data_IF_711612104658
#
_entry.id   IF_711612104658
#
_cell.length_a   1.000
_cell.length_b   1.000
_cell.length_c   1.000
_cell.angle_alpha   90.00
_cell.angle_beta   90.00
_cell.angle_gamma   90.00
#
_symmetry.space_group_name_H-M   'P 1'
#
loop_
_entity.id
_entity.type
_entity.pdbx_description
1 polymer ?
#
# COMPACT_ATOMS: atom_id res chain seq x y z
N UNK A 1 -58.95 -5.01 9.80
CA UNK A 1 -59.70 -4.28 9.03
C UNK A 1 -58.70 -4.12 8.28
N UNK A 2 -59.51 -4.47 6.62
CA UNK A 2 -58.75 -3.60 5.12
C UNK A 2 -57.34 -3.48 5.21
N UNK A 3 -56.69 -5.05 4.36
CA UNK A 3 -56.97 -5.19 3.13
C UNK A 3 -56.30 -4.02 2.02
N UNK A 4 -55.53 -4.24 1.34
CA UNK A 4 -55.46 -3.56 -0.01
C UNK A 4 -53.72 -3.43 -0.75
N UNK A 5 -53.63 -4.29 -1.75
CA UNK A 5 -54.11 -5.09 -2.46
C UNK A 5 -52.35 -4.43 -3.85
N UNK A 6 -51.62 -4.76 -4.17
CA UNK A 6 -51.11 -6.03 -5.63
C UNK A 6 -51.12 -4.20 -6.82
N UNK A 7 -49.71 -4.34 -7.09
CA UNK A 7 -49.77 -4.28 -8.48
C UNK A 7 -48.51 -4.94 -8.98
N UNK A 8 -48.66 -5.79 -10.33
CA UNK A 8 -47.67 -6.71 -10.61
C UNK A 8 -47.33 -5.36 -12.11
N UNK A 9 -46.45 -5.28 -12.71
CA UNK A 9 -46.77 -5.11 -13.93
C UNK A 9 -45.45 -5.67 -14.86
N UNK A 10 -46.08 -6.90 -15.23
CA UNK A 10 -45.38 -7.32 -16.37
C UNK A 10 -44.96 -6.48 -17.90
N UNK A 11 -43.70 -6.55 -18.05
CA UNK A 11 -43.94 -5.76 -19.82
C UNK A 11 -43.10 -7.59 -20.43
N UNK A 12 -43.37 -8.27 -21.05
CA UNK A 12 -43.16 -8.44 -22.29
C UNK A 12 -42.84 -7.83 -23.43
N UNK A 13 -41.91 -8.04 -24.10
CA UNK A 13 -41.74 -7.53 -25.72
C UNK A 13 -40.94 -8.93 -26.22
N UNK A 14 -41.78 -9.19 -27.24
CA UNK A 14 -41.70 -9.79 -28.43
C UNK A 14 -40.15 -9.83 -29.03
N UNK A 15 -40.40 -11.48 -29.58
CA UNK A 15 -39.24 -11.92 -30.70
C UNK A 15 -39.77 -11.37 -31.77
N UNK A 16 -38.68 -10.77 -32.95
CA UNK A 16 -38.73 -10.91 -34.22
C UNK A 16 -37.79 -11.50 -34.90
N UNK A 17 -37.93 -13.36 -35.43
CA UNK A 17 -37.39 -14.01 -36.32
C UNK A 17 -37.30 -13.47 -37.49
N UNK A 18 -36.20 -13.54 -38.49
CA UNK A 18 -36.70 -13.50 -39.86
C UNK A 18 -34.93 -14.75 -40.34
N UNK A 19 -35.71 -15.15 -41.32
CA UNK A 19 -34.70 -16.43 -41.51
C UNK A 19 -33.69 -16.28 -43.11
N UNK A 20 -33.25 -17.16 -43.05
CA UNK A 20 -32.60 -17.44 -44.82
C UNK A 20 -32.17 -16.36 -45.58
N UNK A 21 -30.90 -17.24 -46.43
CA UNK A 21 -29.66 -17.56 -47.32
C UNK A 21 -28.37 -17.91 -47.40
N UNK A 22 -28.79 -19.35 -47.45
CA UNK A 22 -27.49 -20.25 -48.01
C UNK A 22 -27.12 -19.82 -49.13
N UNK A 23 -26.00 -19.88 -49.77
CA UNK A 23 -25.46 -20.15 -51.08
C UNK A 23 -23.70 -20.58 -50.38
N UNK A 24 -23.24 -21.53 -51.10
CA UNK A 24 -22.01 -22.41 -50.88
C UNK A 24 -21.29 -22.20 -52.32
N UNK A 25 -20.06 -22.74 -52.00
CA UNK A 25 -18.50 -22.13 -52.54
C UNK A 25 -18.23 -22.45 -53.97
N UNK A 26 -17.28 -21.83 -54.63
CA UNK A 26 -16.60 -22.04 -55.44
C UNK A 26 -14.85 -22.01 -55.62
N UNK A 27 -14.20 -22.78 -55.81
CA UNK A 27 -13.04 -23.37 -56.45
C UNK A 27 -11.69 -22.14 -56.67
N UNK A 28 -10.63 -22.63 -55.92
CA UNK A 28 -9.60 -22.65 -56.48
C UNK A 28 -9.20 -21.97 -57.93
N UNK A 29 -7.79 -20.81 -57.96
CA UNK A 29 -6.95 -20.64 -59.17
C UNK A 29 -5.82 -19.81 -58.02
N UNK A 30 -4.72 -20.78 -58.10
CA UNK A 30 -3.46 -19.74 -58.56
C UNK A 30 -2.43 -20.27 -59.69
N UNK A 31 -1.26 -19.77 -59.82
CA UNK A 31 -0.70 -18.57 -59.58
C UNK A 31 -0.32 -17.98 -60.72
N UNK A 32 -0.04 -16.05 -61.50
CA UNK A 32 0.92 -16.23 -62.55
C UNK A 32 1.97 -14.96 -62.30
N UNK A 33 3.27 -15.48 -62.12
CA UNK A 33 4.42 -14.95 -62.04
C UNK A 33 4.41 -13.46 -62.53
N UNK A 34 5.55 -12.78 -61.75
CA UNK A 34 6.11 -11.32 -61.75
C UNK A 34 6.38 -11.01 -63.35
N UNK A 35 6.65 -9.67 -63.16
CA UNK A 35 7.84 -9.08 -63.33
C UNK A 35 8.26 -7.75 -62.37
N UNK A 36 9.48 -7.87 -61.71
CA UNK A 36 10.01 -6.56 -61.23
C UNK A 36 11.04 -5.95 -62.66
N UNK A 37 12.06 -4.90 -62.26
CA UNK A 37 11.35 -4.05 -61.19
C UNK A 37 12.31 -2.41 -61.85
N UNK A 38 11.56 -1.81 -61.26
CA UNK A 38 12.41 -0.16 -61.29
C UNK A 38 12.64 0.50 -60.18
N UNK A 39 13.88 0.84 -60.16
CA UNK A 39 14.60 1.18 -59.06
C UNK A 39 14.55 2.56 -59.37
N UNK A 40 13.84 3.39 -58.05
CA UNK A 40 13.47 4.61 -58.03
C UNK A 40 14.18 4.82 -56.22
N UNK A 41 15.16 5.75 -55.98
CA UNK A 41 15.97 6.07 -54.94
C UNK A 41 15.21 7.00 -53.89
N UNK A 42 15.17 6.17 -53.27
CA UNK A 42 13.94 6.77 -51.66
C UNK A 42 15.13 7.84 -51.25
N UNK A 43 14.50 9.16 -50.98
CA UNK A 43 14.95 10.29 -50.28
C UNK A 43 15.27 9.93 -48.72
N UNK A 44 16.59 10.04 -48.80
CA UNK A 44 16.96 9.83 -47.54
C UNK A 44 16.09 10.59 -46.26
N UNK A 45 15.26 9.93 -45.82
CA UNK A 45 14.88 10.87 -44.25
C UNK A 45 15.62 10.87 -43.76
N UNK A 46 16.09 12.10 -43.06
CA UNK A 46 16.58 12.95 -41.95
C UNK A 46 16.58 11.77 -40.73
N UNK A 47 16.80 10.74 -39.57
CA UNK A 47 16.65 10.51 -38.90
C UNK A 47 16.22 11.75 -37.87
N UNK A 48 14.99 12.27 -37.28
CA UNK A 48 14.77 13.01 -36.17
C UNK A 48 15.38 12.13 -35.26
N UNK A 49 16.02 12.80 -34.60
CA UNK A 49 17.01 12.25 -33.08
C UNK A 49 15.01 12.76 -32.20
N UNK A 50 14.89 11.60 -32.05
CA UNK A 50 13.53 11.25 -30.66
C UNK A 50 14.34 11.99 -29.38
N UNK A 51 14.17 13.49 -28.94
CA UNK A 51 14.91 13.82 -27.73
C UNK A 51 14.89 13.16 -26.34
N UNK A 52 16.01 12.67 -26.28
CA UNK A 52 16.42 11.70 -25.35
C UNK A 52 15.68 12.38 -24.42
N UNK A 53 14.68 12.22 -23.42
CA UNK A 53 14.18 13.25 -22.40
C UNK A 53 15.46 13.06 -21.21
N UNK A 54 15.67 14.13 -21.38
CA UNK A 54 16.76 14.42 -20.58
C UNK A 54 16.02 14.02 -18.83
N UNK A 55 16.30 13.11 -18.30
CA UNK A 55 15.97 12.41 -17.02
C UNK A 55 15.05 14.17 -16.23
N UNK A 56 13.65 14.03 -16.14
CA UNK A 56 13.37 14.41 -14.89
C UNK A 56 13.63 14.90 -13.69
N UNK A 57 14.55 15.29 -13.50
CA UNK A 57 15.20 16.22 -12.24
C UNK A 57 13.84 16.32 -11.00
N UNK A 58 13.65 15.49 -10.31
CA UNK A 58 12.77 15.75 -9.21
C UNK A 58 13.56 16.58 -7.82
N UNK A 59 12.45 17.60 -8.21
CA UNK A 59 13.00 19.16 -6.81
C UNK A 59 12.46 18.59 -5.66
N UNK A 60 11.51 17.50 -5.16
CA UNK A 60 11.12 17.55 -4.37
C UNK A 60 12.29 16.65 -3.58
N UNK A 61 12.47 16.91 -2.37
CA UNK A 61 13.20 16.40 -1.07
C UNK A 61 13.31 15.96 -0.19
N UNK A 62 14.04 15.28 0.82
CA UNK A 62 13.72 15.38 2.05
C UNK A 62 13.82 16.61 3.23
N UNK A 63 13.25 16.93 4.07
CA UNK A 63 13.42 18.24 4.27
C UNK A 63 13.93 17.85 5.90
N UNK A 64 12.60 17.33 6.19
CA UNK A 64 12.79 16.71 7.81
C UNK A 64 12.34 15.09 8.36
N UNK A 65 13.58 14.42 8.52
CA UNK A 65 13.56 13.16 8.92
C UNK A 65 14.29 12.81 10.10
N UNK A 66 14.12 11.43 10.44
CA UNK A 66 14.29 11.03 12.29
C UNK A 66 14.03 11.94 13.61
N UNK A 67 12.67 12.26 13.49
CA UNK A 67 12.13 12.72 14.27
C UNK A 67 11.64 11.60 14.76
N UNK A 68 11.46 11.63 16.49
CA UNK A 68 10.48 10.71 17.26
C UNK A 68 9.39 11.25 16.83
N UNK A 69 8.33 12.00 16.66
CA UNK A 69 7.49 11.78 16.54
C UNK A 69 6.56 11.02 14.54
N UNK A 70 7.77 11.09 14.14
CA UNK A 70 7.83 10.48 13.00
C UNK A 70 8.20 9.21 12.86
N UNK A 71 8.46 8.34 13.72
CA UNK A 71 8.90 7.20 14.29
C UNK A 71 7.16 6.05 13.58
N UNK A 72 8.13 5.15 12.84
CA UNK A 72 6.28 4.33 12.16
C UNK A 72 6.93 2.84 12.48
N UNK A 73 6.59 2.31 13.58
CA UNK A 73 6.78 0.30 14.20
C UNK A 73 5.91 -0.05 13.05
N UNK A 74 6.20 -0.80 12.90
CA UNK A 74 5.81 -2.14 12.17
C UNK A 74 5.52 -3.60 13.31
N UNK A 75 4.32 -4.17 13.19
CA UNK A 75 3.48 -4.73 14.60
C UNK A 75 2.84 -5.92 13.52
N UNK A 76 3.53 -7.09 14.14
CA UNK A 76 2.74 -8.56 13.08
C UNK A 76 1.97 -8.95 14.66
N UNK A 77 0.60 -9.64 13.96
CA UNK A 77 -0.41 -10.11 15.12
C UNK A 77 -1.48 -11.22 14.47
N UNK A 78 -1.09 -12.11 14.69
CA UNK A 78 -1.87 -13.67 14.52
C UNK A 78 -3.34 -13.31 14.74
N UNK A 79 -4.66 -13.66 13.83
CA UNK A 79 -5.56 -13.61 13.98
C UNK A 79 -6.13 -14.82 14.91
N UNK A 80 -6.74 -14.90 15.68
CA UNK A 80 -7.72 -15.77 16.44
C UNK A 80 -7.96 -15.85 15.92
N UNK A 81 -7.99 -17.93 15.83
CA UNK A 81 -9.57 -18.41 15.24
C UNK A 81 -10.92 -18.34 15.50
N UNK A 82 -11.16 -18.39 17.27
CA UNK A 82 -12.36 -18.02 17.88
C UNK A 82 -12.72 -16.51 17.80
N UNK A 83 -12.51 -15.72 17.20
CA UNK A 83 -12.36 -14.38 17.07
C UNK A 83 -13.93 -14.32 16.57
N UNK A 84 -14.90 -12.76 17.35
CA UNK A 84 -15.82 -12.67 16.90
C UNK A 84 -16.09 -12.03 15.67
N UNK A 85 -15.94 -12.90 14.39
CA UNK A 85 -16.01 -12.70 13.21
C UNK A 85 -17.17 -11.76 12.70
N UNK A 86 -17.33 -10.67 12.25
CA UNK A 86 -18.31 -10.06 11.60
C UNK A 86 -18.25 -10.19 10.08
N UNK A 87 -19.36 -9.86 9.17
CA UNK A 87 -19.52 -9.15 7.92
C UNK A 87 -19.60 -7.97 7.81
N UNK A 88 -19.50 -7.04 6.53
CA UNK A 88 -19.60 -5.60 6.18
C UNK A 88 -20.88 -4.85 6.74
N UNK A 89 -21.78 -5.72 7.22
CA UNK A 89 -22.96 -5.38 7.66
C UNK A 89 -23.07 -5.72 9.50
N UNK A 90 -21.96 -6.21 9.95
CA UNK A 90 -21.38 -6.27 11.43
C UNK A 90 -22.35 -7.32 12.13
N UNK A 91 -23.26 -8.10 11.12
CA UNK A 91 -23.69 -9.51 11.69
C UNK A 91 -22.76 -10.58 12.16
N UNK A 92 -22.44 -11.24 13.17
CA UNK A 92 -21.70 -12.66 13.80
C UNK A 92 -21.41 -13.46 12.07
N UNK A 93 -20.32 -13.82 12.27
CA UNK A 93 -19.67 -14.78 11.13
C UNK A 93 -19.34 -16.07 11.74
N UNK A 94 -19.80 -17.23 11.74
CA UNK A 94 -19.30 -18.37 12.22
C UNK A 94 -18.67 -19.07 11.21
N UNK A 95 -17.58 -20.24 12.00
CA UNK A 95 -17.17 -21.32 11.22
C UNK A 95 -15.95 -20.49 10.17
N UNK A 96 -15.35 -19.01 10.78
CA UNK A 96 -14.06 -19.23 10.12
C UNK A 96 -13.14 -19.92 9.92
N UNK A 97 -12.26 -20.27 8.79
CA UNK A 97 -11.26 -20.82 8.50
C UNK A 97 -9.83 -19.79 8.99
N UNK A 98 -9.12 -19.99 10.07
CA UNK A 98 -7.41 -19.20 10.05
C UNK A 98 -7.11 -20.27 9.77
N UNK A 99 -5.92 -19.89 8.97
CA UNK A 99 -4.73 -20.82 8.91
C UNK A 99 -3.18 -20.45 10.17
N UNK A 100 -3.98 -20.75 11.20
CA UNK A 100 -3.24 -20.86 12.68
C UNK A 100 -1.54 -21.28 12.27
N UNK A 101 -1.94 -22.39 11.90
CA UNK A 101 -0.12 -22.92 11.66
C UNK A 101 0.84 -22.27 10.57
N UNK A 102 0.26 -21.91 9.43
CA UNK A 102 0.64 -20.62 8.73
C UNK A 102 1.24 -19.60 8.88
N UNK A 103 0.26 -19.12 9.83
CA UNK A 103 0.27 -17.27 10.51
C UNK A 103 1.77 -17.37 11.28
N UNK A 104 1.46 -18.35 12.10
CA UNK A 104 2.84 -19.05 13.33
C UNK A 104 4.18 -19.07 12.91
N UNK A 105 4.30 -20.00 11.44
CA UNK A 105 5.16 -20.09 10.78
C UNK A 105 5.66 -19.07 9.95
N UNK A 106 5.13 -18.17 9.52
CA UNK A 106 5.47 -17.02 8.91
C UNK A 106 5.65 -16.05 9.57
N UNK A 107 5.21 -15.55 10.58
CA UNK A 107 5.19 -14.76 12.46
C UNK A 107 6.58 -15.18 13.02
N UNK A 108 6.92 -16.22 12.98
CA UNK A 108 8.25 -17.34 13.72
C UNK A 108 9.54 -16.76 12.99
N UNK A 109 9.30 -17.16 11.14
CA UNK A 109 10.32 -16.66 10.30
C UNK A 109 10.17 -14.88 10.45
N UNK A 110 9.33 -14.36 10.59
CA UNK A 110 9.70 -12.53 10.25
C UNK A 110 10.87 -12.00 11.55
N UNK A 111 11.00 -13.35 12.59
CA UNK A 111 11.08 -13.09 13.61
C UNK A 111 12.50 -14.15 14.27
N UNK A 112 13.37 -14.77 12.86
CA UNK A 112 14.04 -15.38 13.09
C UNK A 112 15.47 -14.46 12.92
N UNK A 113 17.15 -14.24 13.78
CA UNK A 113 17.53 -13.20 13.25
C UNK A 113 18.24 -13.13 11.98
N UNK A 114 18.18 -14.16 11.48
CA UNK A 114 18.72 -14.14 9.66
C UNK A 114 17.32 -13.43 9.32
N UNK A 115 16.22 -12.99 8.93
CA UNK A 115 15.19 -12.56 8.62
C UNK A 115 15.34 -10.70 9.17
N UNK A 116 15.43 -10.71 10.50
CA UNK A 116 15.04 -9.19 10.98
C UNK A 116 16.76 -8.56 10.08
N UNK A 117 18.08 -9.62 10.04
CA UNK A 117 18.93 -8.77 9.32
C UNK A 117 18.99 -8.58 8.05
N UNK A 118 18.39 -9.49 7.63
CA UNK A 118 17.68 -9.11 5.82
C UNK A 118 16.90 -7.93 5.53
N UNK A 119 16.00 -7.56 6.47
CA UNK A 119 14.99 -6.27 7.07
C UNK A 119 15.82 -5.12 7.09
N UNK A 120 17.02 -5.32 8.03
CA UNK A 120 17.70 -4.43 8.69
C UNK A 120 18.86 -4.26 7.66
N UNK A 121 19.40 -4.64 6.29
CA UNK A 121 19.93 -4.32 5.60
C UNK A 121 18.72 -4.29 3.83
N UNK A 122 17.84 -4.56 3.91
CA UNK A 122 16.91 -4.07 2.72
C UNK A 122 17.26 -2.50 2.28
N UNK A 123 17.35 -2.05 1.31
CA UNK A 123 17.81 -1.05 0.38
C UNK A 123 19.03 -0.46 0.65
N UNK A 124 20.08 -1.19 1.32
CA UNK A 124 21.37 -0.84 1.63
C UNK A 124 22.13 -0.18 0.29
N UNK A 125 21.89 -1.60 -0.43
CA UNK A 125 22.73 -2.14 -1.80
C UNK A 125 22.48 -1.27 -3.15
N UNK A 126 20.57 -0.59 -3.28
CA UNK A 126 19.74 0.50 -3.85
C UNK A 126 20.23 1.44 -3.63
N UNK A 127 20.07 1.71 -2.49
CA UNK A 127 20.20 3.38 -2.10
C UNK A 127 20.87 3.70 -1.34
N UNK A 128 21.61 3.07 -1.13
CA UNK A 128 23.18 3.56 -0.11
C UNK A 128 22.55 3.84 1.36
N UNK A 129 21.37 3.11 1.97
CA UNK A 129 21.02 4.11 2.82
C UNK A 129 19.86 2.75 3.49
N UNK A 130 19.99 2.68 5.00
CA UNK A 130 19.28 1.44 5.52
C UNK A 130 17.37 2.46 5.63
N UNK A 131 16.60 1.28 5.18
CA UNK A 131 15.43 1.04 4.72
C UNK A 131 14.60 1.40 6.01
N UNK A 132 14.68 0.11 6.94
CA UNK A 132 14.40 -0.36 8.07
C UNK A 132 14.99 -0.48 8.85
N UNK A 133 15.07 -1.04 10.07
CA UNK A 133 15.73 -0.98 11.96
C UNK A 133 15.21 -2.11 12.50
N UNK A 134 15.73 -3.24 12.97
CA UNK A 134 15.12 -3.72 14.13
C UNK A 134 14.93 -3.05 15.35
N UNK A 135 13.88 -3.37 15.62
CA UNK A 135 13.46 -2.70 16.60
C UNK A 135 13.97 -3.15 18.38
N UNK A 136 14.25 -2.21 19.10
CA UNK A 136 15.05 -2.50 20.41
C UNK A 136 13.82 -3.54 21.63
N UNK A 137 14.66 -4.34 21.50
CA UNK A 137 13.80 -5.46 22.14
C UNK A 137 12.81 -5.93 21.55
N UNK A 138 12.93 -6.22 20.47
CA UNK A 138 11.89 -6.96 19.17
C UNK A 138 12.19 -8.50 19.93
N UNK A 139 11.49 -9.76 19.94
CA UNK A 139 11.86 -11.04 20.30
C UNK A 139 12.68 -11.71 19.21
N UNK A 140 13.32 -12.29 19.80
CA UNK A 140 13.95 -13.39 18.56
C UNK A 140 13.83 -14.94 18.44
N UNK A 141 13.04 -15.24 17.22
CA UNK A 141 12.70 -17.22 17.06
C UNK A 141 13.90 -17.79 16.75
N UNK A 142 13.87 -18.98 18.16
CA UNK A 142 14.99 -19.85 17.49
C UNK A 142 14.80 -21.16 17.53
N UNK A 143 13.86 -21.47 17.57
CA UNK A 143 12.81 -22.94 17.26
C UNK A 143 12.50 -23.27 15.83
N UNK A 144 12.18 -24.32 15.73
CA UNK A 144 12.45 -24.68 14.02
C UNK A 144 11.03 -24.33 13.71
N UNK A 145 11.40 -24.45 12.74
CA UNK A 145 9.92 -23.17 11.61
C UNK A 145 9.49 -25.00 10.80
N UNK A 146 7.87 -24.70 11.18
CA UNK A 146 7.40 -25.69 10.39
C UNK A 146 6.81 -25.45 8.93
N UNK A 147 7.35 -26.33 8.24
CA UNK A 147 6.82 -26.37 6.70
C UNK A 147 5.93 -26.80 6.49
N UNK A 148 5.37 -26.33 5.35
CA UNK A 148 4.26 -26.45 4.75
C UNK A 148 3.28 -27.60 4.48
N UNK A 149 1.87 -28.05 4.74
CA UNK A 149 1.39 -29.09 4.28
C UNK A 149 0.39 -28.90 3.66
N UNK A 150 -0.33 -29.81 2.60
CA UNK A 150 -1.43 -29.31 1.69
C UNK A 150 -2.54 -28.45 2.56
N UNK A 151 -2.72 -28.30 3.68
CA UNK A 151 -3.86 -27.60 3.93
C UNK A 151 -3.29 -26.55 4.78
N UNK A 152 -2.08 -26.50 4.81
CA UNK A 152 -1.35 -24.71 5.86
C UNK A 152 -1.02 -24.09 4.33
N UNK A 153 -0.69 -24.54 3.45
CA UNK A 153 -0.04 -23.98 2.40
C UNK A 153 -0.25 -22.69 1.67
N UNK A 154 -1.64 -22.04 1.90
CA UNK A 154 -2.06 -20.89 1.65
C UNK A 154 -1.85 -19.55 2.95
N UNK A 155 -1.50 -18.80 3.13
CA UNK A 155 -1.17 -17.91 4.48
C UNK A 155 -1.87 -16.58 3.30
N UNK A 156 -2.72 -15.73 4.68
CA UNK A 156 -3.28 -14.63 4.18
C UNK A 156 -2.84 -14.08 4.88
N UNK A 157 -2.33 -13.03 4.27
CA UNK A 157 -1.50 -12.03 5.07
C UNK A 157 -2.45 -10.13 5.03
N UNK A 158 -2.86 -10.02 5.51
CA UNK A 158 -3.36 -8.87 5.19
C UNK A 158 -2.15 -7.13 6.02
N UNK A 159 -2.43 -6.35 5.50
CA UNK A 159 -1.17 -5.17 5.41
C UNK A 159 -1.61 -4.03 4.64
N UNK A 160 -0.32 -2.94 4.88
CA UNK A 160 -0.89 -1.59 4.70
C UNK A 160 -0.11 -1.64 2.92
N UNK A 161 -0.98 -0.55 2.42
CA UNK A 161 -0.23 -0.30 1.23
C UNK A 161 1.12 0.22 0.95
N UNK A 162 1.38 1.17 2.35
CA UNK A 162 2.89 1.51 2.85
C UNK A 162 4.23 0.29 2.83
N UNK A 163 3.27 -1.05 3.64
CA UNK A 163 4.26 -1.96 3.62
C UNK A 163 4.49 -2.45 2.61
N UNK A 164 3.49 -2.89 1.50
CA UNK A 164 3.78 -3.44 0.32
C UNK A 164 4.59 -2.60 -0.55
N UNK A 165 4.30 -0.93 -0.82
CA UNK A 165 4.97 0.06 -1.53
C UNK A 165 6.56 -0.05 -0.82
N UNK A 166 7.23 -0.11 0.15
CA UNK A 166 8.08 -0.21 0.02
C UNK A 166 8.89 -0.99 -0.20
N UNK A 167 8.13 -2.33 -0.61
CA UNK A 167 9.11 -3.88 -1.05
C UNK A 167 9.42 -4.12 -0.48
N UNK A 168 9.46 -4.24 0.74
CA UNK A 168 10.24 -5.17 1.84
C UNK A 168 9.20 -6.46 1.47
N UNK A 169 8.18 -6.76 1.47
CA UNK A 169 7.41 -7.77 1.54
C UNK A 169 7.83 -8.54 0.09
N UNK A 170 7.99 -7.83 -0.94
CA UNK A 170 8.19 -8.37 -2.21
C UNK A 170 10.02 -9.02 -2.44
N UNK A 171 10.32 -8.83 -1.12
CA UNK A 171 12.16 -9.11 -1.13
C UNK A 171 11.90 -10.14 0.29
N UNK A 172 11.42 -9.90 0.94
CA UNK A 172 11.22 -10.88 2.11
C UNK A 172 10.81 -12.21 1.81
N UNK A 173 9.72 -12.02 1.38
CA UNK A 173 8.38 -13.11 1.35
C UNK A 173 8.79 -14.37 0.32
N UNK A 174 9.33 -14.18 -0.98
CA UNK A 174 10.30 -15.27 -1.96
C UNK A 174 11.02 -16.48 -1.26
N UNK A 175 11.64 -15.90 -0.37
CA UNK A 175 12.89 -16.46 0.49
C UNK A 175 11.93 -17.45 1.50
N UNK A 176 11.13 -17.07 2.59
CA UNK A 176 10.46 -17.34 3.28
C UNK A 176 9.64 -19.04 2.53
N UNK A 177 9.29 -18.51 1.26
CA UNK A 177 8.52 -19.34 0.73
C UNK A 177 8.91 -20.52 0.15
N UNK A 178 9.72 -20.10 -0.75
CA UNK A 178 11.00 -21.23 -1.57
C UNK A 178 11.82 -22.01 -0.03
N UNK A 179 11.73 -21.73 1.24
CA UNK A 179 12.56 -22.34 2.19
C UNK A 179 11.37 -23.67 3.00
N UNK A 180 10.18 -23.10 2.57
CA UNK A 180 9.01 -23.72 3.98
C UNK A 180 8.37 -24.10 3.24
N UNK A 181 8.03 -23.89 1.60
CA UNK A 181 6.70 -24.25 0.80
C UNK A 181 5.44 -23.97 1.00
N UNK A 182 5.72 -23.00 1.49
CA UNK A 182 4.25 -21.80 1.68
C UNK A 182 3.97 -20.91 0.60
N UNK A 183 2.56 -20.56 0.57
CA UNK A 183 2.98 -19.33 -0.89
C UNK A 183 1.52 -17.89 0.36
N UNK A 184 1.91 -16.94 0.25
CA UNK A 184 1.87 -15.97 1.11
C UNK A 184 0.34 -15.07 0.19
N UNK A 185 -0.43 -15.31 0.33
CA UNK A 185 -1.42 -14.03 -0.49
C UNK A 185 -1.62 -12.65 0.51
N UNK A 186 -0.91 -11.76 -0.22
CA UNK A 186 -0.67 -10.51 0.60
C UNK A 186 -1.88 -9.48 -0.26
N UNK A 187 -2.67 -8.83 0.48
CA UNK A 187 -4.36 -8.14 0.81
C UNK A 187 -3.49 -7.21 1.24
N UNK A 188 -3.30 -5.87 0.57
CA UNK A 188 -2.97 -4.39 0.98
C UNK A 188 -4.42 -3.30 0.80
N UNK A 189 -4.09 -2.59 1.64
CA UNK A 189 -5.38 -1.67 1.75
C UNK A 189 -4.78 -0.42 2.88
N UNK A 190 -5.89 0.57 3.08
CA UNK A 190 -5.46 1.67 4.28
C UNK A 190 -5.57 0.73 5.61
N UNK A 191 -4.79 1.19 6.41
CA UNK A 191 -4.70 0.68 7.95
C UNK A 191 -6.29 -0.11 8.64
N UNK A 192 -6.98 0.77 8.52
CA UNK A 192 -8.18 0.64 9.13
C UNK A 192 -8.61 -0.22 8.07
N UNK A 193 -8.92 -0.90 6.69
CA UNK A 193 -9.08 -1.47 5.69
C UNK A 193 -8.49 -2.99 6.19
N UNK A 194 -7.37 -2.72 6.13
CA UNK A 194 -6.59 -4.13 6.59
C UNK A 194 -6.37 -4.23 7.80
N UNK A 195 -7.22 -3.41 8.91
CA UNK A 195 -7.91 -4.45 10.38
C UNK A 195 -8.91 -4.86 9.91
N UNK A 196 -9.96 -4.38 9.58
CA UNK A 196 -12.24 -4.81 9.18
C UNK A 196 -11.30 -6.33 7.91
N UNK A 197 -10.47 -6.39 7.07
CA UNK A 197 -10.16 -7.64 6.27
C UNK A 197 -9.95 -8.70 7.23
N UNK A 198 -8.90 -8.45 8.62
CA UNK A 198 -8.83 -9.46 9.60
C UNK A 198 -10.66 -10.00 10.26
N UNK A 199 -11.01 -8.58 10.52
CA UNK A 199 -12.27 -9.23 11.44
C UNK A 199 -13.30 -9.69 10.59
N UNK A 200 -12.93 -9.43 9.06
CA UNK A 200 -14.20 -10.32 8.51
C UNK A 200 -13.79 -11.87 7.81
N UNK A 201 -12.63 -12.08 9.37
CA UNK A 201 -12.19 -13.41 8.40
C UNK A 201 -11.40 -13.72 7.48
N UNK A 202 -10.90 -12.78 6.48
CA UNK A 202 -10.11 -12.55 5.60
C UNK A 202 -8.59 -12.32 5.35
N UNK A 203 -8.50 -12.54 6.86
CA UNK A 203 -6.42 -13.21 6.89
C UNK A 203 -6.12 -13.89 8.01
N UNK A 204 -5.04 -14.60 8.30
CA UNK A 204 -4.70 -15.73 9.30
C UNK A 204 -3.76 -14.82 10.10
N UNK A 205 -3.36 -13.26 9.48
CA UNK A 205 -2.04 -12.70 10.31
C UNK A 205 -2.54 -11.27 9.91
N UNK A 206 -1.79 -10.21 10.52
CA UNK A 206 -2.03 -8.78 9.94
C UNK A 206 -0.39 -8.47 9.98
N UNK A 207 0.05 -7.13 9.21
CA UNK A 207 1.34 -7.06 9.28
C UNK A 207 1.41 -4.88 9.05
N UNK A 208 1.18 -4.56 10.16
CA UNK A 208 0.32 -2.93 10.08
C UNK A 208 1.17 -2.10 10.69
N UNK A 209 0.95 -0.95 10.74
CA UNK A 209 1.93 0.31 11.92
C UNK A 209 1.04 1.52 12.26
N UNK A 210 -0.10 1.14 12.96
CA UNK A 210 -1.16 1.93 13.61
C UNK A 210 -1.52 1.46 15.13
N UNK A 211 -0.51 1.83 15.94
CA UNK A 211 -0.86 1.32 17.42
C UNK A 211 -2.30 1.49 18.18
N UNK A 212 -2.81 2.49 18.05
CA UNK A 212 -4.24 2.48 18.77
C UNK A 212 -5.01 1.36 17.79
N UNK A 213 -5.03 1.14 16.49
CA UNK A 213 -6.15 0.36 16.13
C UNK A 213 -5.70 -1.29 16.15
N UNK A 214 -4.10 -1.08 16.51
CA UNK A 214 -3.64 -2.56 17.09
C UNK A 214 -4.37 -3.13 17.92
N UNK A 215 -3.92 -2.06 19.27
CA UNK A 215 -4.28 -2.42 20.53
C UNK A 215 -5.75 -2.57 20.77
N UNK A 216 -6.88 -2.17 20.39
CA UNK A 216 -8.07 -2.11 19.79
C UNK A 216 -8.46 -3.25 18.99
N UNK A 217 -7.79 -3.99 18.27
CA UNK A 217 -7.69 -5.22 17.75
C UNK A 217 -7.36 -6.27 18.67
N UNK A 218 -6.48 -6.44 19.42
CA UNK A 218 -6.20 -7.14 20.41
C UNK A 218 -7.21 -7.02 21.58
N UNK A 219 -7.85 -5.80 22.42
CA UNK A 219 -8.57 -5.60 23.38
C UNK A 219 -9.86 -6.11 22.75
N UNK A 220 -10.48 -6.07 21.11
CA UNK A 220 -11.54 -6.68 20.75
C UNK A 220 -11.64 -8.13 20.75
N UNK A 221 -10.34 -9.21 21.05
CA UNK A 221 -10.36 -10.33 21.08
C UNK A 221 -9.67 -11.03 19.78
N UNK A 222 -9.97 -10.17 18.48
CA UNK A 222 -9.17 -11.11 17.33
C UNK A 222 -7.59 -11.26 16.90
N UNK A 223 -6.52 -11.16 18.40
CA UNK A 223 -5.68 -11.50 18.30
C UNK A 223 -5.32 -12.69 18.99
N UNK A 224 -4.19 -13.41 19.03
CA UNK A 224 -3.62 -14.81 19.97
C UNK A 224 -2.12 -14.54 19.57
N UNK A 225 -1.86 -15.43 20.99
CA UNK A 225 -0.75 -15.48 21.08
C UNK A 225 0.07 -16.70 20.33
N UNK A 226 1.06 -16.31 19.75
CA UNK A 226 1.94 -17.32 18.44
C UNK A 226 3.05 -18.18 19.46
N UNK A 227 2.99 -19.48 19.29
CA UNK A 227 4.36 -20.19 20.01
C UNK A 227 5.33 -19.75 19.99
N UNK A 228 5.69 -19.88 20.84
CA UNK A 228 7.38 -18.84 21.16
C UNK A 228 7.38 -17.57 21.86
N UNK A 229 6.39 -16.92 22.15
CA UNK A 229 6.13 -15.70 21.95
C UNK A 229 4.89 -15.19 23.15
N UNK A 230 5.31 -14.35 24.06
CA UNK A 230 4.22 -14.18 25.43
C UNK A 230 3.10 -13.08 24.60
N UNK A 231 3.70 -12.14 23.75
CA UNK A 231 2.71 -11.23 23.20
C UNK A 231 1.85 -11.38 22.19
N UNK A 232 0.51 -10.94 22.22
CA UNK A 232 -0.36 -10.70 20.99
C UNK A 232 0.01 -10.14 19.86
N UNK A 233 0.89 -9.06 20.17
CA UNK A 233 1.10 -7.87 19.43
C UNK A 233 2.59 -7.87 19.80
N UNK A 234 3.42 -8.06 18.02
CA UNK A 234 4.46 -8.27 18.32
C UNK A 234 5.47 -7.36 17.37
N UNK A 235 5.61 -5.78 17.83
CA UNK A 235 6.49 -4.80 17.17
C UNK A 235 7.93 -5.11 16.98
N UNK A 236 8.69 -5.13 15.72
CA UNK A 236 9.26 -5.92 15.35
C UNK A 236 10.73 -5.12 14.42
N UNK A 237 10.18 -4.51 13.88
CA UNK A 237 11.07 -3.31 12.44
C UNK A 237 10.22 -1.82 13.13
N UNK A 238 11.10 -1.01 12.84
CA UNK A 238 10.45 -0.02 12.51
C UNK A 238 11.38 0.99 11.42
N UNK A 239 10.96 2.34 10.88
CA UNK A 239 11.60 3.32 9.79
C UNK A 239 10.91 4.87 10.45
N UNK A 240 11.23 5.67 9.79
CA UNK A 240 10.34 6.75 9.55
C UNK A 240 10.20 7.33 8.64
N UNK A 241 8.99 8.20 9.24
CA UNK A 241 8.33 9.01 7.81
C UNK A 241 9.21 10.06 7.76
N UNK A 242 8.82 10.67 6.60
CA UNK A 242 10.09 11.57 6.43
C UNK A 242 8.88 12.72 5.63
N UNK A 243 9.24 14.05 6.10
CA UNK A 243 8.18 15.56 5.56
C UNK A 243 9.34 15.81 4.39
N UNK A 244 8.83 15.95 3.47
CA UNK A 244 9.41 16.16 1.69
C UNK A 244 8.71 17.39 1.50
N UNK A 245 9.69 17.91 0.49
CA UNK A 245 8.85 19.14 -0.19
C UNK A 245 10.01 20.17 -1.29
N UNK A 246 9.43 21.34 -2.02
CA UNK A 246 10.36 21.60 -2.81
C UNK A 246 11.90 21.75 -2.28
N UNK A 247 12.46 21.93 -3.21
CA UNK A 247 13.73 21.85 -2.88
C UNK A 247 14.62 23.58 -2.04
N UNK A 248 13.74 24.42 -2.83
CA UNK A 248 13.82 26.11 -2.62
C UNK A 248 13.77 25.89 -1.23
N UNK A 249 12.05 24.84 -0.62
CA UNK A 249 11.95 24.98 0.72
C UNK A 249 11.56 26.55 1.26
N UNK A 250 10.36 27.28 0.95
CA UNK A 250 9.75 28.53 1.21
C UNK A 250 9.09 28.24 2.69
N UNK A 251 9.25 27.07 3.01
CA UNK A 251 8.45 27.52 4.88
C UNK A 251 9.56 27.62 6.12
N UNK A 252 10.51 27.09 5.70
CA UNK A 252 12.05 26.56 5.99
C UNK A 252 12.10 25.39 7.08
N UNK A 253 11.32 24.45 6.80
CA UNK A 253 11.03 22.91 7.07
C UNK A 253 12.62 22.24 7.63
N UNK A 254 13.13 22.79 7.05
CA UNK A 254 14.83 21.87 7.30
C UNK A 254 15.47 22.78 8.38
N UNK A 255 15.34 24.07 8.72
CA UNK A 255 15.29 24.91 9.94
C UNK A 255 14.72 24.58 10.41
N UNK A 256 13.77 24.12 10.82
CA UNK A 256 12.59 23.98 11.98
C UNK A 256 13.39 23.09 12.92
N UNK A 257 12.77 23.64 14.68
CA UNK A 257 13.25 22.98 15.93
C UNK A 257 13.12 21.44 15.76
N UNK A 258 11.90 21.27 15.05
CA UNK A 258 11.47 19.78 15.27
C UNK A 258 10.32 19.75 14.26
N UNK A 259 9.58 18.22 13.64
CA UNK A 259 8.40 18.42 12.80
C UNK A 259 7.41 19.27 13.13
N UNK A 260 7.10 19.06 14.42
CA UNK A 260 5.27 20.13 14.89
C UNK A 260 5.91 21.53 14.46
N UNK A 261 7.31 21.87 14.65
CA UNK A 261 7.21 23.33 14.00
C UNK A 261 7.22 23.66 12.77
N UNK A 262 7.78 22.28 11.78
CA UNK A 262 8.04 22.33 10.39
C UNK A 262 6.45 22.67 10.02
N UNK A 263 5.63 21.34 10.74
CA UNK A 263 3.85 21.42 10.14
C UNK A 263 3.41 22.79 10.23
N UNK A 264 3.60 23.38 12.04
CA UNK A 264 2.90 24.85 11.80
C UNK A 264 3.95 26.25 11.10
N UNK A 265 4.92 25.94 10.60
CA UNK A 265 5.50 26.86 9.89
C UNK A 265 4.81 26.51 7.91
N UNK A 266 4.43 25.38 7.71
CA UNK A 266 3.71 25.46 6.86
C UNK A 266 1.80 25.52 7.05
N UNK A 267 1.39 25.59 7.93
CA UNK A 267 0.06 25.93 8.04
C UNK A 267 0.43 27.53 8.20
N UNK A 268 1.38 28.11 8.78
CA UNK A 268 1.21 29.65 9.03
C UNK A 268 1.67 30.58 8.22
N UNK A 269 2.72 29.89 6.66
CA UNK A 269 2.35 30.55 5.50
C UNK A 269 1.48 29.81 4.78
N UNK A 270 0.65 28.92 4.83
CA UNK A 270 0.20 28.52 3.80
C UNK A 270 0.38 28.11 2.58
N UNK A 271 1.22 27.52 2.95
CA UNK A 271 2.27 26.70 1.89
C UNK A 271 1.48 25.13 1.25
N UNK A 272 1.88 24.88 0.51
CA UNK A 272 0.44 23.66 -0.49
C UNK A 272 1.30 22.35 0.43
N UNK A 273 0.12 21.75 0.90
CA UNK A 273 0.64 20.54 1.43
C UNK A 273 -0.30 19.71 1.11
N UNK A 274 0.36 18.78 0.39
CA UNK A 274 -0.66 17.34 -0.79
C UNK A 274 -0.59 16.11 0.90
N UNK A 275 -1.86 16.01 1.33
CA UNK A 275 -2.65 14.90 2.26
C UNK A 275 -2.86 13.95 1.32
N UNK A 276 -2.55 12.61 1.71
CA UNK A 276 -3.31 11.38 1.17
C UNK A 276 -4.48 11.09 1.39
N UNK A 277 -5.25 11.68 2.54
CA UNK A 277 -6.96 11.69 2.95
C UNK A 277 -7.84 10.29 2.80
N UNK A 278 -7.26 9.22 2.46
CA UNK A 278 -7.41 8.17 2.42
C UNK A 278 -7.75 7.06 3.83
N UNK A 279 -7.69 8.00 5.03
CA UNK A 279 -7.10 6.67 6.18
C UNK A 279 -6.01 6.06 6.79
N UNK A 280 -5.36 6.12 5.75
CA UNK A 280 -4.07 4.95 5.85
C UNK A 280 -2.95 5.85 6.93
N UNK A 281 -2.24 4.96 7.23
CA UNK A 281 -1.05 5.24 8.73
C UNK A 281 -0.71 6.44 8.33
N UNK A 282 0.16 6.82 6.93
CA UNK A 282 0.35 7.92 6.84
C UNK A 282 -0.52 8.92 7.17
N UNK A 283 -1.70 9.30 6.41
CA UNK A 283 -2.72 10.21 6.40
C UNK A 283 -3.15 10.19 8.67
N UNK A 284 -3.05 9.08 9.49
CA UNK A 284 -3.01 8.89 10.03
C UNK A 284 -2.30 10.03 11.32
N UNK A 285 -0.78 10.02 10.74
CA UNK A 285 0.40 9.99 11.68
C UNK A 285 0.59 11.97 10.95
N UNK A 286 0.22 11.86 9.87
CA UNK A 286 -0.20 13.31 9.30
C UNK A 286 -0.92 14.33 10.34
N UNK A 287 -1.98 13.77 10.72
CA UNK A 287 -3.05 14.63 11.09
C UNK A 287 -2.51 14.60 12.83
N UNK A 288 -1.96 13.98 13.08
CA UNK A 288 -1.25 13.93 14.50
C UNK A 288 -0.11 14.94 14.43
N UNK A 289 0.52 15.47 13.58
CA UNK A 289 1.61 16.71 13.57
C UNK A 289 1.22 17.85 12.90
N UNK A 290 0.01 18.29 13.14
CA UNK A 290 -0.41 19.76 12.46
C UNK A 290 -1.30 20.14 14.05
N UNK A 291 -0.85 21.37 14.11
CA UNK A 291 -1.25 21.97 15.59
C UNK A 291 -2.56 21.86 15.71
N UNK A 292 -2.80 21.68 17.06
CA UNK A 292 -4.17 20.97 17.45
C UNK A 292 -5.14 22.55 17.11
N UNK A 293 -4.62 23.75 17.26
CA UNK A 293 -5.24 24.80 16.98
C UNK A 293 -6.11 24.92 15.71
N UNK A 294 -5.81 24.07 15.02
CA UNK A 294 -6.03 24.40 13.33
C UNK A 294 -7.44 22.97 13.20
N UNK A 295 -7.51 22.42 14.28
CA UNK A 295 -8.65 21.08 14.37
C UNK A 295 -8.67 20.29 12.47
N UNK A 296 -7.60 20.09 12.01
CA UNK A 296 -7.97 19.29 11.11
C UNK A 296 -7.96 17.80 11.61
N UNK A 297 -8.98 17.26 10.82
CA UNK A 297 -8.91 15.46 11.24
C UNK A 297 -9.51 14.89 10.11
N UNK A 298 -9.76 13.68 9.70
CA UNK A 298 -10.18 12.90 8.70
C UNK A 298 -11.47 13.41 8.28
N UNK A 299 -12.54 14.31 8.76
CA UNK A 299 -13.55 14.78 8.62
C UNK A 299 -13.57 16.24 7.40
N UNK A 300 -14.03 15.89 6.45
CA UNK A 300 -13.78 16.83 5.19
C UNK A 300 -14.24 18.35 5.76
N UNK A 301 -15.28 18.83 6.59
CA UNK A 301 -15.50 19.81 7.16
C UNK A 301 -14.38 19.93 8.11
N UNK A 302 -13.33 19.58 8.82
CA UNK A 302 -12.38 19.90 9.53
C UNK A 302 -11.42 20.76 9.08
N UNK A 303 -10.76 20.94 7.61
CA UNK A 303 -10.09 21.15 7.07
C UNK A 303 -10.90 22.13 5.47
N UNK A 304 -12.14 21.96 5.46
CA UNK A 304 -12.76 22.95 4.46
C UNK A 304 -12.46 24.53 4.81
N UNK A 305 -11.49 24.93 5.80
CA UNK A 305 -11.27 26.49 6.13
C UNK A 305 -9.64 26.41 4.90
N UNK A 306 -9.16 25.30 4.89
CA UNK A 306 -8.11 25.21 4.67
C UNK A 306 -7.42 24.56 3.46
N UNK A 307 -8.56 24.56 2.11
CA UNK A 307 -8.83 23.97 1.26
C UNK A 307 -7.39 24.70 -0.01
N UNK A 308 -7.07 26.00 0.41
CA UNK A 308 -6.28 26.43 -0.48
C UNK A 308 -5.03 26.06 -0.57
N UNK A 309 -4.75 25.51 0.70
CA UNK A 309 -2.78 25.14 0.76
C UNK A 309 -3.09 23.61 1.18
N UNK A 310 -3.90 23.14 1.75
CA UNK A 310 -4.00 21.77 2.09
C UNK A 310 -5.09 20.85 1.26
N UNK A 311 -4.47 19.97 0.46
CA UNK A 311 -4.80 19.08 -0.71
C UNK A 311 -5.39 18.16 -0.21
N UNK A 312 -6.22 17.86 0.37
CA UNK A 312 -6.85 16.27 0.51
C UNK A 312 -6.70 15.58 -0.80
N UNK A 313 -6.05 14.30 -1.12
CA UNK A 313 -6.08 13.93 -2.48
C UNK A 313 -6.69 12.62 -2.08
N UNK A 314 -7.38 12.21 -1.24
CA UNK A 314 -7.74 10.73 -1.06
C UNK A 314 -7.38 9.54 -2.35
N UNK A 315 -5.92 9.79 -2.19
CA UNK A 315 -5.05 8.55 -3.22
C UNK A 315 -3.83 7.94 -2.38
N UNK A 316 -3.75 6.97 -3.33
CA UNK A 316 -2.23 6.47 -2.95
C UNK A 316 -0.88 7.10 -2.52
N UNK A 317 0.38 6.77 -2.37
CA UNK A 317 1.42 8.07 -1.96
C UNK A 317 2.00 7.86 -3.16
N UNK A 318 1.96 7.03 -4.12
CA UNK A 318 2.45 7.45 -5.52
C UNK A 318 2.02 8.51 -6.70
N UNK A 319 0.88 8.27 -6.27
CA UNK A 319 -0.11 9.87 -6.79
C UNK A 319 -0.10 10.58 -6.36
N UNK A 320 0.70 10.54 -4.79
CA UNK A 320 0.47 12.36 -3.63
C UNK A 320 2.07 12.90 -4.29
N UNK A 321 2.78 11.45 -4.17
CA UNK A 321 3.74 12.04 -4.65
C UNK A 321 4.34 13.24 -6.26
N UNK A 322 3.76 12.34 -7.09
CA UNK A 322 3.74 13.30 -8.38
C UNK A 322 3.28 14.25 -8.31
N UNK A 323 1.50 14.76 -7.55
CA UNK A 323 1.23 15.50 -7.02
C UNK A 323 1.87 17.19 -6.57
N UNK A 324 2.69 16.47 -5.69
CA UNK A 324 3.40 17.02 -4.36
C UNK A 324 4.37 17.89 -5.42
N UNK A 325 5.04 16.96 -6.01
CA UNK A 325 6.04 17.59 -7.48
C UNK A 325 5.79 18.73 -7.93
N UNK A 326 4.38 18.37 -8.92
CA UNK A 326 3.70 19.14 -9.56
C UNK A 326 3.34 20.32 -8.94
N UNK A 327 3.08 19.90 -8.00
CA UNK A 327 2.84 21.62 -7.32
C UNK A 327 3.87 22.03 -6.10
N UNK A 328 5.05 22.27 -6.64
CA UNK A 328 6.08 21.91 -5.37
C UNK A 328 5.68 22.17 -4.29
N UNK A 329 4.64 20.99 -3.70
CA UNK A 329 3.82 21.13 -2.22
C UNK A 329 4.79 20.39 -1.22
N UNK A 330 4.71 20.39 -0.21
CA UNK A 330 4.66 19.91 0.93
C UNK A 330 4.13 18.22 1.16
N UNK A 331 4.60 17.24 1.88
CA UNK A 331 4.26 15.95 1.93
C UNK A 331 4.84 15.50 2.97
N UNK A 332 4.07 14.55 3.32
CA UNK A 332 4.39 13.64 4.32
C UNK A 332 4.32 12.07 4.27
N UNK A 333 5.38 11.17 3.92
CA UNK A 333 5.41 10.04 3.09
C UNK A 333 6.54 9.02 3.98
N UNK A 334 6.60 7.91 3.81
CA UNK A 334 7.71 6.65 4.07
C UNK A 334 8.99 7.20 3.53
N UNK A 335 10.16 6.85 3.94
CA UNK A 335 11.49 7.02 3.41
C UNK A 335 11.72 6.30 1.97
N UNK A 336 10.95 4.60 2.37
CA UNK A 336 11.76 3.58 1.19
C UNK A 336 10.62 4.42 -0.07
N UNK A 337 9.52 4.55 0.57
CA UNK A 337 8.42 5.10 -0.89
C UNK A 337 8.87 6.07 -1.59
N UNK A 338 9.77 7.16 -0.65
CA UNK A 338 10.39 8.71 -1.05
C UNK A 338 11.50 8.17 -2.19
N UNK A 339 12.26 7.16 -2.08
CA UNK A 339 13.45 6.67 -2.55
C UNK A 339 13.15 6.08 -3.60
N UNK A 340 12.29 5.42 -3.92
CA UNK A 340 11.68 4.51 -4.57
C UNK A 340 11.41 5.78 -6.05
N UNK A 341 10.03 6.68 -5.52
CA UNK A 341 10.10 7.35 -6.24
C UNK A 341 11.28 8.55 -6.91
N UNK A 342 12.09 8.59 -6.35
CA UNK A 342 13.01 9.84 -6.34
C UNK A 342 14.12 8.64 -7.81
N UNK A 343 14.34 7.43 -7.44
CA UNK A 343 14.91 6.03 -8.18
C UNK A 343 14.18 6.54 -9.64
N UNK A 344 12.86 6.19 -9.89
CA UNK A 344 12.01 6.08 -10.96
C UNK A 344 12.35 7.98 -11.36
N UNK A 345 13.02 8.49 -11.43
CA UNK A 345 12.55 9.93 -11.58
C UNK A 345 10.85 10.81 -11.68
N UNK A 346 10.71 10.08 -10.68
CA UNK A 346 8.98 10.69 -10.23
C UNK A 346 7.97 10.43 -10.62
N UNK A 347 8.58 8.71 -10.90
CA UNK A 347 7.23 7.91 -11.79
C UNK A 347 7.22 6.78 -10.39
N UNK A 348 5.74 6.51 -9.92
CA UNK A 348 5.60 5.04 -9.63
C UNK A 348 4.69 4.47 -10.47
N UNK A 349 4.95 2.98 -10.74
CA UNK A 349 4.22 2.11 -11.35
C UNK A 349 3.29 1.80 -10.74
#
# INVERSE_FOLDING_TARGET
MKKILSMLLVFAMMFGLLACGASKPAETQAPTEAPAPATTAAPTEAATEVPTQAGLVVDTCILKEADDKMLNTYTVIAVNPEAPFVDADGNSVADVAVNTAGADALIQWFLTQETLDLAANYGFKEYGEYLFYVKDGAPVYTGEIAPATEETKVIRLSTTTSVKDSGLLGYLLPIFESNYGYTVEVQSAGTGKAISAAKFGNADLILVHAKSQEEAFVEEGFARTVDGFEAERISFLYNYFVLCGPSADPAGVKEAASVLDAFAAIAEGEYPFISRGDGSGTHTKELSLWPETLGITKEAESFAPYTQWYISANAGMGACLVMAEQMHAYILTDKATFLTFVANDGIIS
#
